data_IF_729973791006
#
_entry.id   IF_729973791006
#
_cell.length_a   1.000
_cell.length_b   1.000
_cell.length_c   1.000
_cell.angle_alpha   90.00
_cell.angle_beta   90.00
_cell.angle_gamma   90.00
#
_symmetry.space_group_name_H-M   'P 1'
#
loop_
_entity.id
_entity.type
_entity.pdbx_description
1 polymer ?
#
# COMPACT_ATOMS: atom_id res chain seq x y z
N UNK A 1 10.71 12.33 -0.77
CA UNK A 1 9.93 10.64 -0.90
C UNK A 1 8.63 10.52 -2.37
N UNK A 2 8.18 9.75 -2.31
CA UNK A 2 6.93 9.23 -2.89
C UNK A 2 6.12 9.10 -2.37
N UNK A 3 4.83 9.39 -1.89
CA UNK A 3 4.24 9.11 -1.08
C UNK A 3 2.92 8.40 -1.87
N UNK A 4 2.73 7.14 -1.29
CA UNK A 4 1.38 7.32 -2.14
C UNK A 4 0.38 6.24 -0.59
N UNK A 5 -1.32 6.26 -1.05
CA UNK A 5 -2.12 5.97 -0.47
C UNK A 5 -3.10 5.25 -1.50
N UNK A 6 -3.71 3.84 -1.35
CA UNK A 6 -4.95 3.78 -1.72
C UNK A 6 -5.60 2.75 -1.41
N UNK A 7 -6.73 2.80 -1.94
CA UNK A 7 -7.87 2.02 -1.39
C UNK A 7 -8.23 1.16 -2.19
N UNK A 8 -8.31 -0.14 -1.55
CA UNK A 8 -8.95 -1.69 -2.34
C UNK A 8 -10.17 -1.71 -1.88
N UNK A 9 -11.18 -2.03 -2.18
CA UNK A 9 -12.61 -2.48 -2.06
C UNK A 9 -12.39 -3.99 -2.34
N UNK A 10 -12.01 -4.79 -1.49
CA UNK A 10 -12.37 -6.28 -1.71
C UNK A 10 -13.98 -6.72 -1.34
N UNK A 11 -13.71 -7.93 -2.60
CA UNK A 11 -14.88 -8.91 -2.16
C UNK A 11 -15.29 -9.07 -1.06
N UNK A 12 -16.85 -9.23 -0.62
CA UNK A 12 -17.12 -9.20 0.65
C UNK A 12 -16.81 -10.74 0.73
N UNK A 13 -16.54 -11.96 -0.03
CA UNK A 13 -16.57 -13.45 0.37
C UNK A 13 -14.88 -13.25 0.32
N UNK A 14 -14.29 -12.38 0.22
CA UNK A 14 -12.13 -12.31 0.26
C UNK A 14 -12.21 -11.11 1.10
N UNK A 15 -13.06 -10.62 2.12
CA UNK A 15 -12.57 -9.66 2.74
C UNK A 15 -11.38 -9.52 3.73
N UNK A 16 -11.88 -10.90 4.77
CA UNK A 16 -11.29 -11.56 6.26
C UNK A 16 -9.83 -11.96 5.69
N UNK A 17 -9.64 -12.61 4.35
CA UNK A 17 -8.81 -12.78 4.03
C UNK A 17 -7.74 -12.48 3.16
N UNK A 18 -8.40 -11.06 2.84
CA UNK A 18 -7.19 -10.21 2.03
C UNK A 18 -5.57 -9.96 2.91
N UNK A 19 -5.71 -9.96 3.73
CA UNK A 19 -3.56 -9.90 4.27
C UNK A 19 -3.36 -10.77 4.05
N UNK A 20 -4.30 -12.35 3.87
CA UNK A 20 -3.21 -13.49 3.38
C UNK A 20 -2.92 -13.78 1.72
N UNK A 21 -4.39 -13.25 1.08
CA UNK A 21 -3.84 -12.91 -0.33
C UNK A 21 -3.15 -11.87 -0.89
N UNK A 22 -2.88 -10.58 -0.40
CA UNK A 22 -1.89 -9.98 -0.71
C UNK A 22 -0.56 -10.40 -0.08
N UNK A 23 -0.50 -11.20 0.96
CA UNK A 23 0.56 -11.20 2.01
C UNK A 23 2.08 -11.39 1.04
N UNK A 24 2.26 -12.11 -0.18
CA UNK A 24 3.26 -12.55 -0.95
C UNK A 24 4.14 -10.99 -1.61
N UNK A 25 2.74 -10.25 -2.21
CA UNK A 25 3.41 -9.40 -3.02
C UNK A 25 3.43 -8.32 -2.38
N UNK A 26 3.08 -7.94 -0.48
CA UNK A 26 3.35 -7.17 0.62
C UNK A 26 4.82 -7.64 0.91
N UNK A 27 5.51 -8.61 1.27
CA UNK A 27 6.75 -9.11 1.58
C UNK A 27 7.47 -8.46 0.73
N UNK A 28 7.31 -9.20 -0.60
CA UNK A 28 8.39 -8.68 -1.91
C UNK A 28 8.41 -7.13 -1.22
N UNK A 29 7.76 -6.20 -1.37
CA UNK A 29 7.43 -5.10 -1.95
C UNK A 29 8.70 -4.41 -0.57
N UNK A 30 7.78 -4.63 0.58
CA UNK A 30 8.72 -4.40 1.77
C UNK A 30 10.32 -4.59 1.80
N UNK A 31 10.68 -5.81 0.97
CA UNK A 31 12.23 -6.46 0.97
C UNK A 31 13.39 -5.36 -0.68
N UNK A 32 12.12 -4.41 -1.06
CA UNK A 32 12.51 -3.79 -1.88
C UNK A 32 13.55 -2.62 -1.13
N UNK A 33 14.47 -2.81 -1.56
CA UNK A 33 15.59 -1.40 -0.79
C UNK A 33 15.37 0.06 -0.76
N UNK A 34 14.36 0.82 -2.20
CA UNK A 34 13.69 2.04 -1.95
C UNK A 34 12.66 1.77 -0.97
N UNK A 35 12.09 1.28 -0.51
CA UNK A 35 10.97 1.04 0.11
C UNK A 35 10.73 1.64 1.48
N UNK A 36 10.37 2.34 1.90
CA UNK A 36 10.52 3.01 3.21
C UNK A 36 9.00 2.64 4.02
N UNK A 37 8.44 2.18 3.92
CA UNK A 37 7.15 1.56 4.27
C UNK A 37 5.92 0.72 3.22
N UNK A 38 5.80 -0.32 3.93
CA UNK A 38 4.34 -0.40 3.06
C UNK A 38 3.28 -0.87 4.00
N UNK A 39 2.41 -0.57 4.51
CA UNK A 39 1.24 -0.59 5.39
C UNK A 39 0.01 -0.78 5.00
N UNK A 40 -1.04 -2.25 5.51
CA UNK A 40 -2.32 -2.12 5.17
C UNK A 40 -2.80 -1.84 6.47
N UNK A 41 -4.32 -1.01 6.04
CA UNK A 41 -5.07 -0.99 7.65
C UNK A 41 -6.53 -1.49 6.56
N UNK A 42 -7.24 -2.12 7.36
CA UNK A 42 -8.52 -2.10 7.35
C UNK A 42 -9.55 -1.01 7.44
N UNK A 43 -10.38 -0.41 7.09
CA UNK A 43 -10.84 0.76 7.34
C UNK A 43 -12.39 0.34 8.38
N UNK A 44 -12.38 0.94 9.49
CA UNK A 44 -13.35 0.33 10.84
C UNK A 44 -14.36 0.85 10.34
N UNK A 45 -14.97 1.96 9.02
CA UNK A 45 -16.01 2.14 8.94
C UNK A 45 -16.61 1.55 7.59
N UNK A 46 -16.08 0.27 7.06
CA UNK A 46 -16.36 -1.14 5.92
C UNK A 46 -15.38 -1.67 6.00
N UNK A 47 -15.80 -2.71 6.37
CA UNK A 47 -14.72 -4.59 6.58
C UNK A 47 -14.67 -4.45 5.38
N UNK A 48 -14.98 -4.11 4.38
CA UNK A 48 -14.55 -4.79 2.98
C UNK A 48 -13.51 -3.62 2.40
N UNK A 49 -13.12 -2.71 2.88
CA UNK A 49 -12.14 -1.36 2.32
C UNK A 49 -10.74 -1.86 2.87
N UNK A 50 -9.72 -1.78 2.49
CA UNK A 50 -8.47 -1.73 2.83
C UNK A 50 -7.42 -0.76 2.38
N UNK A 51 -6.94 -0.01 3.17
CA UNK A 51 -6.08 1.17 2.50
C UNK A 51 -4.93 0.92 2.50
N UNK A 52 -3.82 0.81 1.78
CA UNK A 52 -2.19 1.03 1.56
C UNK A 52 -2.05 2.60 1.77
N UNK A 53 -1.11 2.29 2.84
CA UNK A 53 -0.05 3.62 3.07
C UNK A 53 1.68 3.31 2.67
N UNK A 54 1.68 3.79 1.14
CA UNK A 54 3.25 3.21 0.95
C UNK A 54 4.40 4.16 0.46
N UNK A 55 5.13 4.32 1.21
CA UNK A 55 6.53 5.32 0.47
C UNK A 55 7.50 4.61 -0.17
N UNK A 56 8.24 5.20 -1.00
CA UNK A 56 9.59 5.21 -1.66
C UNK A 56 10.39 6.12 -1.52
N UNK A 57 12.03 5.52 -1.45
CA UNK A 57 12.89 6.66 -1.22
C UNK A 57 13.08 8.03 -2.43
N UNK A 58 13.04 7.30 -3.45
CA UNK A 58 12.68 8.44 -4.65
C UNK A 58 11.92 8.21 -6.02
N UNK A 59 11.96 8.73 -6.54
CA UNK A 59 11.09 8.35 -8.17
C UNK A 59 12.05 6.47 -8.75
N UNK A 60 13.13 6.93 -8.57
CA UNK A 60 13.59 5.37 -9.52
C UNK A 60 13.68 4.25 -8.57
N UNK A 61 13.51 4.34 -7.20
CA UNK A 61 12.66 3.30 -6.15
C UNK A 61 11.00 2.87 -6.45
N UNK A 62 10.55 4.35 -6.70
CA UNK A 62 8.69 3.84 -7.27
C UNK A 62 8.93 3.54 -8.43
N UNK A 63 9.97 3.52 -9.19
CA UNK A 63 9.79 3.12 -10.59
C UNK A 63 10.18 1.77 -10.65
N UNK A 64 11.32 1.23 -9.88
CA UNK A 64 11.88 -0.54 -9.83
C UNK A 64 10.22 -0.78 -8.93
N UNK A 65 9.74 -0.21 -8.01
CA UNK A 65 8.57 -1.67 -7.65
C UNK A 65 7.59 -1.43 -8.65
N UNK A 66 7.12 -0.59 -9.83
CA UNK A 66 5.99 -1.41 -10.84
C UNK A 66 6.87 -2.13 -11.72
N UNK A 67 7.90 -1.93 -11.51
CA UNK A 67 8.57 -2.80 -12.68
C UNK A 67 8.98 -4.23 -12.52
N UNK A 68 8.76 -4.47 -11.29
CA UNK A 68 9.04 -5.21 -10.28
C UNK A 68 8.62 -6.45 -10.93
N UNK A 69 8.94 -7.84 -10.55
CA UNK A 69 8.29 -9.38 -11.02
C UNK A 69 6.88 -9.41 -10.27
N UNK A 70 7.35 -8.92 -8.77
CA UNK A 70 6.04 -9.27 -7.70
C UNK A 70 4.64 -8.19 -7.76
N UNK A 71 5.15 -6.70 -8.37
CA UNK A 71 4.41 -5.94 -8.89
C UNK A 71 3.56 -6.50 -9.96
N UNK A 72 4.10 -7.29 -11.04
CA UNK A 72 3.47 -7.76 -12.17
C UNK A 72 2.53 -8.50 -12.00
N UNK A 73 3.10 -9.84 -11.05
CA UNK A 73 2.48 -11.02 -10.61
C UNK A 73 1.35 -10.56 -10.19
N UNK A 74 1.55 -9.46 -8.92
CA UNK A 74 0.16 -8.56 -8.10
C UNK A 74 -1.36 -8.43 -9.26
N UNK A 75 -0.13 -7.63 -10.47
CA UNK A 75 -1.49 -7.10 -11.59
C UNK A 75 -2.49 -8.13 -11.73
N UNK A 76 -2.10 -9.63 -12.11
CA UNK A 76 -2.59 -10.32 -12.45
C UNK A 76 -3.53 -11.48 -11.39
N UNK A 77 -2.89 -11.58 -10.26
CA UNK A 77 -3.59 -12.25 -8.96
C UNK A 77 -4.46 -11.32 -8.01
N UNK A 78 -4.60 -9.91 -7.77
CA UNK A 78 -4.89 -9.83 -6.81
C UNK A 78 -6.65 -9.31 -7.40
N UNK A 79 -6.63 -8.30 -8.83
CA UNK A 79 -7.95 -7.30 -9.23
C UNK A 79 -8.67 -8.87 -9.00
N UNK A 80 -8.62 -9.91 -8.98
CA UNK A 80 -9.71 -11.05 -9.15
C UNK A 80 -10.93 -10.85 -8.23
N UNK A 81 -9.68 -10.33 -6.74
CA UNK A 81 -10.46 -10.55 -5.39
C UNK A 81 -11.20 -9.21 -5.11
N UNK A 82 -11.13 -7.95 -6.27
CA UNK A 82 -11.37 -6.50 -6.27
C UNK A 82 -12.68 -6.31 -6.59
N UNK A 83 -13.42 -5.67 -5.96
CA UNK A 83 -15.23 -5.45 -6.62
C UNK A 83 -14.59 -4.31 -8.01
N UNK A 84 -13.77 -3.35 -7.91
CA UNK A 84 -13.46 -2.17 -8.51
C UNK A 84 -12.33 -2.22 -8.69
N UNK A 85 -11.61 -1.16 -9.75
CA UNK A 85 -10.36 -0.67 -9.51
C UNK A 85 -10.10 0.15 -8.58
N UNK A 86 -8.79 -0.06 -7.75
CA UNK A 86 -8.11 0.50 -6.41
C UNK A 86 -8.32 2.04 -7.22
N UNK A 87 -8.01 2.78 -6.02
CA UNK A 87 -8.36 4.26 -6.01
C UNK A 87 -6.95 4.71 -5.18
N UNK A 88 -5.99 5.54 -6.10
CA UNK A 88 -4.81 5.91 -5.36
C UNK A 88 -4.45 7.83 -5.60
N UNK A 89 -3.90 8.13 -4.65
CA UNK A 89 -2.91 9.02 -4.39
C UNK A 89 -1.55 9.04 -4.30
N UNK A 90 -0.98 9.63 -5.47
CA UNK A 90 0.45 10.16 -5.37
C UNK A 90 1.12 10.70 -5.74
N UNK A 91 2.45 11.07 -5.20
CA UNK A 91 2.93 12.27 -5.14
C UNK A 91 4.40 12.33 -4.51
N UNK A 92 5.14 13.01 -5.12
CA UNK A 92 6.61 13.61 -4.48
C UNK A 92 6.21 14.33 -3.54
N UNK A 93 6.82 14.17 -2.28
CA UNK A 93 6.93 15.13 -1.14
C UNK A 93 8.72 15.33 -0.81
N UNK A 94 8.77 16.74 0.16
CA UNK A 94 9.98 17.16 0.65
C UNK A 94 10.29 16.21 1.75
N UNK A 95 9.25 15.30 2.39
CA UNK A 95 9.39 14.86 3.60
C UNK A 95 9.84 13.75 3.41
N UNK A 96 10.90 13.17 4.38
CA UNK A 96 11.31 11.73 4.35
C UNK A 96 11.46 10.49 5.69
N UNK A 97 10.61 11.23 6.09
CA UNK A 97 10.15 9.82 7.37
C UNK A 97 9.07 11.03 8.26
N UNK A 98 8.34 10.02 8.98
CA UNK A 98 7.35 10.25 9.83
C UNK A 98 7.80 11.48 10.96
N UNK A 99 6.90 12.29 11.31
CA UNK A 99 7.48 13.23 11.94
C UNK A 99 6.24 13.21 13.27
N UNK A 100 6.21 13.85 14.06
CA UNK A 100 5.48 14.02 15.67
C UNK A 100 4.10 14.82 15.16
N UNK A 101 3.25 14.49 15.92
CA UNK A 101 1.85 15.07 15.30
C UNK A 101 1.74 15.90 16.99
N UNK A 102 2.38 17.14 16.82
CA UNK A 102 2.57 17.58 18.69
C UNK A 102 1.80 18.48 19.10
N UNK A 103 0.45 18.74 18.18
CA UNK A 103 -0.77 18.80 18.77
C UNK A 103 -1.39 18.14 19.84
N UNK A 104 -0.64 16.49 19.88
CA UNK A 104 -1.08 15.44 20.02
C UNK A 104 0.32 14.72 21.15
N UNK A 105 0.85 15.46 21.76
CA UNK A 105 1.94 15.16 22.67
C UNK A 105 1.22 14.72 23.53
N UNK A 106 1.63 13.27 24.37
CA UNK A 106 2.12 12.96 25.73
C UNK A 106 2.79 13.02 26.54
N UNK A 107 2.26 13.23 27.64
CA UNK A 107 3.22 13.34 28.69
C UNK A 107 4.11 11.93 29.48
#
# INVERSE_FOLDING_TARGET
>A
MIFITAKFRVRPEHADDWPRIAADFTRATRAEPGCLWFEWSRSVDDPTVYVIVEAFRDGAAGAAHVTSDHFKKAQRTLPPHLVETPRIVNMAVPQDDWSLLGEFAVD
#
